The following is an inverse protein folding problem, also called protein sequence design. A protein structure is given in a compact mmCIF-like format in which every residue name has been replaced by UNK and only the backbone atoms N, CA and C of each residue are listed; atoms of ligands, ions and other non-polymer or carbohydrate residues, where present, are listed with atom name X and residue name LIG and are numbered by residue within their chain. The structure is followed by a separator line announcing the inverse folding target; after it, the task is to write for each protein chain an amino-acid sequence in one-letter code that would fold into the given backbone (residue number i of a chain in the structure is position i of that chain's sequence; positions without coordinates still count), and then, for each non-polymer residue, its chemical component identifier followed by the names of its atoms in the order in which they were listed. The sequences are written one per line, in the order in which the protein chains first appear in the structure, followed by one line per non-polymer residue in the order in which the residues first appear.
data_IF_023683324785
#
_entry.id   IF_023683324785
#
_cell.length_a   1.000
_cell.length_b   1.000
_cell.length_c   1.000
_cell.angle_alpha   90.00
_cell.angle_beta   90.00
_cell.angle_gamma   90.00
#
_symmetry.space_group_name_H-M   'P 1'
#
loop_
_entity.id
_entity.type
_entity.pdbx_description
1 polymer ?
#
# COMPACT_ATOMS: atom_id res chain seq x y z
N UNK A 1 -27.39 11.46 -23.21
CA UNK A 1 -26.49 11.88 -22.14
C UNK A 1 -24.98 11.19 -22.05
N UNK A 2 -23.90 11.76 -21.69
CA UNK A 2 -23.19 11.30 -22.24
C UNK A 2 -21.98 11.37 -20.26
N UNK A 3 -21.83 10.49 -20.07
CA UNK A 3 -21.65 10.44 -18.11
C UNK A 3 -20.39 10.57 -18.60
N UNK A 4 -19.41 11.84 -18.51
CA UNK A 4 -18.27 12.32 -17.83
C UNK A 4 -18.07 11.60 -16.54
N UNK A 5 -17.50 9.79 -16.71
CA UNK A 5 -16.98 9.02 -15.77
C UNK A 5 -15.49 9.94 -15.56
N UNK A 6 -15.46 10.84 -14.15
CA UNK A 6 -14.52 11.63 -13.75
C UNK A 6 -13.05 10.46 -12.87
N UNK A 7 -12.57 10.30 -14.12
CA UNK A 7 -11.49 9.58 -14.01
C UNK A 7 -10.35 10.04 -13.34
N UNK A 8 -9.67 9.50 -12.17
CA UNK A 8 -8.44 10.72 -11.76
C UNK A 8 -8.04 10.65 -12.85
N UNK A 9 -6.78 11.99 -12.79
CA UNK A 9 -6.04 12.04 -14.08
C UNK A 9 -4.69 10.94 -13.79
N UNK A 10 -4.42 10.40 -15.25
CA UNK A 10 -3.48 9.08 -14.73
C UNK A 10 -2.10 9.74 -14.52
N UNK A 11 -1.65 11.05 -14.93
CA UNK A 11 -0.45 11.26 -14.74
C UNK A 11 -0.38 11.83 -12.86
N UNK A 12 -0.81 12.45 -12.60
CA UNK A 12 -0.83 12.16 -10.78
C UNK A 12 -0.68 10.63 -10.15
N UNK A 13 -1.46 9.84 -10.55
CA UNK A 13 -1.51 8.54 -10.21
C UNK A 13 -0.56 8.00 -10.06
N UNK A 14 0.04 8.17 -11.52
CA UNK A 14 1.48 7.27 -11.65
C UNK A 14 2.45 8.01 -10.63
N UNK A 15 2.36 9.03 -11.09
CA UNK A 15 3.85 9.77 -10.34
C UNK A 15 3.51 9.27 -8.83
N UNK A 16 2.32 9.21 -8.14
CA UNK A 16 2.63 8.80 -6.85
C UNK A 16 2.18 7.73 -6.86
N UNK A 17 2.13 7.11 -7.90
CA UNK A 17 2.46 5.65 -7.36
C UNK A 17 3.86 4.96 -7.51
N UNK A 18 4.57 5.89 -8.50
CA UNK A 18 5.95 5.79 -8.86
C UNK A 18 6.79 6.63 -7.21
N UNK A 19 6.68 7.19 -6.96
CA UNK A 19 6.71 7.78 -5.35
C UNK A 19 7.29 6.52 -4.38
N UNK A 20 5.92 6.20 -4.39
CA UNK A 20 5.87 5.13 -3.27
C UNK A 20 6.46 3.88 -3.69
N UNK A 21 6.64 3.68 -4.90
CA UNK A 21 7.42 2.17 -5.19
C UNK A 21 8.83 2.82 -5.42
N UNK A 22 9.60 3.67 -4.91
CA UNK A 22 10.74 4.24 -4.93
C UNK A 22 11.01 4.31 -3.35
N UNK A 23 9.92 4.92 -2.73
CA UNK A 23 10.27 5.28 -1.11
C UNK A 23 10.41 3.77 -0.88
N UNK A 24 9.75 2.55 -1.15
CA UNK A 24 9.46 1.43 -0.72
C UNK A 24 11.15 0.45 -1.39
N UNK A 25 11.48 0.86 -2.45
CA UNK A 25 12.92 0.64 -2.96
C UNK A 25 14.06 1.26 -2.24
N UNK A 26 14.26 1.92 -1.87
CA UNK A 26 15.09 2.90 -0.77
C UNK A 26 15.19 2.75 0.32
N UNK A 27 14.15 2.12 0.89
CA UNK A 27 14.24 1.95 2.16
C UNK A 27 15.20 0.92 2.52
N UNK A 28 15.65 1.03 3.97
CA UNK A 28 16.59 0.13 4.58
C UNK A 28 15.66 -0.85 4.94
N UNK A 29 16.40 -2.33 4.05
CA UNK A 29 15.82 -3.74 4.40
C UNK A 29 15.50 -4.09 5.60
N UNK A 30 16.08 -3.46 6.66
CA UNK A 30 16.03 -4.11 8.61
C UNK A 30 14.71 -3.16 8.99
N UNK A 31 14.04 -2.28 8.28
CA UNK A 31 12.68 -1.32 9.05
C UNK A 31 11.62 -2.03 8.78
N UNK A 32 10.45 -2.25 9.57
CA UNK A 32 9.31 -3.11 9.13
C UNK A 32 8.52 -1.93 8.41
N UNK A 33 7.88 -2.71 7.38
CA UNK A 33 7.44 -1.71 6.60
C UNK A 33 5.92 -1.42 7.24
N UNK A 34 6.10 0.47 6.51
CA UNK A 34 4.58 0.99 6.76
C UNK A 34 3.59 0.29 6.65
N UNK A 35 2.41 0.43 7.16
CA UNK A 35 1.15 -0.05 6.99
C UNK A 35 0.40 0.62 5.86
N UNK A 36 0.26 1.88 6.08
CA UNK A 36 -0.10 3.23 5.23
C UNK A 36 0.79 3.31 4.00
N UNK A 37 2.10 3.14 4.14
CA UNK A 37 2.39 3.09 2.98
C UNK A 37 1.83 2.43 1.71
N UNK A 38 2.14 1.36 2.25
CA UNK A 38 1.91 -0.38 1.72
C UNK A 38 0.04 -0.71 1.29
N UNK A 39 -0.72 0.16 2.03
CA UNK A 39 -2.45 0.01 1.87
C UNK A 39 -1.96 1.76 0.69
N UNK A 40 -1.70 2.78 0.91
CA UNK A 40 -1.50 3.34 -0.34
C UNK A 40 -0.91 2.84 -1.75
N UNK A 41 0.00 2.04 -1.95
CA UNK A 41 1.07 1.86 -2.83
C UNK A 41 -0.14 0.62 -3.83
N UNK A 42 -0.95 -0.10 -2.68
CA UNK A 42 -1.95 -0.76 -3.11
C UNK A 42 -3.39 -0.32 -3.74
N UNK A 43 -3.51 0.67 -3.00
CA UNK A 43 -4.51 1.46 -3.44
C UNK A 43 -4.55 2.24 -4.94
N UNK A 44 -3.27 2.74 -4.91
CA UNK A 44 -2.96 3.53 -6.40
C UNK A 44 -2.72 2.23 -7.45
N UNK A 45 -2.27 0.97 -6.98
CA UNK A 45 -2.19 0.55 -8.11
C UNK A 45 -3.77 -0.33 -8.22
N UNK A 46 -4.25 -0.43 -7.75
CA UNK A 46 -5.90 -0.90 -8.12
C UNK A 46 -6.49 0.17 -8.93
N UNK A 47 -6.38 1.79 -8.55
CA UNK A 47 -6.57 2.55 -9.52
C UNK A 47 -6.25 2.80 -10.89
N UNK A 48 -5.07 2.79 -11.16
CA UNK A 48 -3.95 2.64 -12.10
C UNK A 48 -5.23 0.96 -13.24
N UNK A 49 -5.04 0.31 -12.35
CA UNK A 49 -5.75 -1.14 -13.08
C UNK A 49 -6.76 -1.24 -13.45
N UNK A 50 -7.93 0.02 -12.94
CA UNK A 50 -9.42 0.35 -13.58
C UNK A 50 -9.49 1.60 -14.35
N UNK A 51 -7.42 1.66 -15.05
CA UNK A 51 -7.79 3.29 -15.46
C UNK A 51 -8.38 3.47 -17.38
N UNK A 52 -9.14 3.74 -17.78
CA UNK A 52 -9.54 3.25 -18.95
C UNK A 52 -8.71 3.50 -20.28
N UNK A 53 -7.57 4.19 -19.90
CA UNK A 53 -6.35 4.64 -20.84
C UNK A 53 -4.96 3.75 -20.79
N UNK A 54 -5.13 2.62 -19.72
CA UNK A 54 -4.23 1.31 -19.50
C UNK A 54 -4.67 0.33 -20.65
N UNK A 55 -3.68 -0.67 -20.88
CA UNK A 55 -3.83 -1.63 -22.05
C UNK A 55 -4.30 -2.95 -20.86
N UNK A 56 -5.25 -3.98 -21.47
CA UNK A 56 -6.16 -5.02 -20.77
C UNK A 56 -4.96 -5.45 -19.57
N UNK A 57 -3.71 -6.03 -20.21
CA UNK A 57 -2.64 -7.09 -20.16
C UNK A 57 -2.45 -6.02 -18.85
N UNK A 58 -1.74 -4.79 -19.28
CA UNK A 58 -1.40 -3.71 -18.01
C UNK A 58 -1.82 -4.06 -16.84
N UNK A 59 -3.63 -3.80 -17.06
CA UNK A 59 -4.32 -3.61 -15.62
C UNK A 59 -4.54 -4.80 -15.30
N UNK A 60 -4.76 -6.04 -15.50
CA UNK A 60 -4.31 -7.18 -15.03
C UNK A 60 -2.86 -7.37 -14.24
N UNK A 61 -2.02 -6.75 -14.52
CA UNK A 61 -0.27 -7.00 -13.74
C UNK A 61 -0.72 -6.04 -12.75
N UNK A 62 -1.59 -4.73 -12.85
CA UNK A 62 -1.18 -3.94 -12.03
C UNK A 62 -2.33 -4.45 -10.60
N UNK A 63 -3.62 -5.46 -10.87
CA UNK A 63 -4.73 -5.58 -10.12
C UNK A 63 -4.18 -6.58 -9.11
N UNK A 64 -3.05 -7.49 -9.70
CA UNK A 64 -2.21 -8.72 -8.94
C UNK A 64 -1.07 -7.81 -7.92
N UNK A 65 -0.70 -6.94 -8.24
CA UNK A 65 0.27 -6.01 -7.48
C UNK A 65 -0.18 -5.51 -6.61
N UNK A 66 -1.50 -4.95 -6.91
CA UNK A 66 -2.39 -4.54 -5.72
C UNK A 66 -2.66 -5.05 -4.56
N UNK A 67 -3.18 -6.50 -5.02
CA UNK A 67 -3.63 -7.59 -4.20
C UNK A 67 -2.34 -8.23 -3.29
N UNK A 68 -0.65 -8.33 -3.83
CA UNK A 68 0.10 -8.92 -2.85
C UNK A 68 0.56 -7.26 -2.09
N UNK A 69 0.47 -6.16 -2.03
CA UNK A 69 0.61 -5.16 -1.25
C UNK A 69 -0.33 -5.02 -0.79
N UNK A 70 -1.58 -5.09 -0.43
CA UNK A 70 -2.65 -5.29 0.36
C UNK A 70 -2.40 -6.05 1.16
N UNK A 71 -2.43 -7.59 0.85
CA UNK A 71 -1.57 -8.38 1.82
C UNK A 71 -0.57 -7.63 2.92
N UNK A 72 0.15 -7.86 2.41
CA UNK A 72 1.76 -7.14 2.96
C UNK A 72 1.17 -5.94 3.77
N UNK A 73 0.45 -5.19 3.38
CA UNK A 73 0.08 -3.90 4.73
C UNK A 73 -0.84 -4.69 5.75
N UNK A 74 -1.87 -5.45 4.90
CA UNK A 74 -2.27 -5.91 6.38
C UNK A 74 -1.44 -6.81 7.35
N UNK A 75 -0.46 -7.97 6.79
CA UNK A 75 0.53 -8.25 7.62
C UNK A 75 1.35 -7.30 8.59
N UNK A 76 1.65 -6.16 7.78
CA UNK A 76 2.67 -5.34 8.60
C UNK A 76 1.20 -4.37 9.66
N UNK A 77 0.75 -4.52 9.36
CA UNK A 77 -0.90 -4.03 10.37
C UNK A 77 -0.78 -4.79 11.75
N UNK A 78 -0.79 -6.17 11.13
CA UNK A 78 -0.84 -6.96 12.32
C UNK A 78 0.49 -7.54 13.35
N UNK A 79 1.30 -6.89 12.80
CA UNK A 79 2.68 -6.85 13.43
C UNK A 79 3.07 -5.88 14.41
N UNK A 80 2.84 -4.65 13.86
CA UNK A 80 2.52 -3.23 14.62
C UNK A 80 1.59 -3.62 15.93
N UNK A 81 0.56 -4.19 15.98
CA UNK A 81 -0.31 -4.69 16.88
C UNK A 81 -0.01 -5.39 18.16
N UNK A 82 1.13 -6.52 17.53
CA UNK A 82 1.47 -8.20 18.35
C UNK A 82 2.75 -7.04 19.49
N UNK A 83 3.87 -6.01 18.61
CA UNK A 83 5.06 -5.05 19.35
C UNK A 83 4.12 -4.55 20.42
N UNK A 84 3.30 -3.65 20.15
CA UNK A 84 2.16 -2.68 21.05
C UNK A 84 1.89 -3.67 22.72
N UNK A 85 1.61 -4.72 22.65
CA UNK A 85 0.83 -5.78 23.46
C UNK A 85 1.89 -6.37 24.23
N UNK A 86 2.74 -6.41 23.90
CA UNK A 86 4.28 -7.16 24.64
C UNK A 86 5.23 -5.90 25.25
N UNK A 87 5.33 -4.81 24.86
CA UNK A 87 6.16 -3.81 25.49
C UNK A 87 4.79 -3.28 26.38
N UNK A 88 3.27 -3.20 26.78
CA UNK A 88 2.56 -2.91 27.44
C UNK A 88 2.64 -3.59 28.62
N UNK A 89 2.68 -5.23 28.26
CA UNK A 89 2.86 -6.31 29.64
C UNK A 89 4.19 -5.95 30.17
N UNK A 90 5.39 -5.90 29.90
CA UNK A 90 6.38 -5.76 30.10
C UNK A 90 6.68 -4.44 30.54
N UNK A 91 6.09 -3.55 30.98
CA UNK A 91 5.71 -2.07 31.44
C UNK A 91 4.89 -2.24 32.79
N UNK A 92 3.68 -3.38 32.93
CA UNK A 92 3.28 -3.78 33.16
C UNK A 92 3.47 -4.45 34.80
N UNK A 93 4.29 -5.17 33.74
CA UNK A 93 5.37 -6.59 34.92
C UNK A 93 6.27 -5.71 35.55
N UNK A 94 7.22 -4.47 35.43
CA UNK A 94 7.46 -3.87 36.33
C UNK A 94 7.58 -3.08 37.48
N UNK A 95 5.67 -2.88 37.37
CA UNK A 95 5.00 -2.22 38.21
C UNK A 95 4.74 -3.11 39.36
N UNK A 96 4.95 -4.26 39.20
CA UNK A 96 4.68 -5.05 40.50
C UNK A 96 5.81 -5.82 40.86
#
# INVERSE_FOLDING_TARGET
MISFTDHAPLEPLLAGTLALLHHQATRDTQRPLCPYAAHKLALNLHRLANHPALSEPMAVVLARLSAVWRERAHMAAAQTRDEGDDEGAAARAWLH
#
